data_IF_512824856026
#
_entry.id   IF_512824856026
#
_cell.length_a   1.000
_cell.length_b   1.000
_cell.length_c   1.000
_cell.angle_alpha   90.00
_cell.angle_beta   90.00
_cell.angle_gamma   90.00
#
_symmetry.space_group_name_H-M   'P 1'
#
loop_
_entity.id
_entity.type
_entity.pdbx_description
1 polymer ?
#
# COMPACT_ATOMS: atom_id res chain seq x y z
N UNK A 1 -16.37 44.03 -39.11
CA UNK A 1 -15.88 42.86 -38.13
C UNK A 1 -16.58 42.27 -38.58
N UNK A 2 -16.39 41.29 -39.69
CA UNK A 2 -16.95 40.29 -40.25
C UNK A 2 -16.33 39.04 -39.07
N UNK A 3 -17.24 38.13 -38.15
CA UNK A 3 -16.84 36.95 -37.69
C UNK A 3 -16.34 36.04 -39.00
N UNK A 4 -15.70 35.44 -38.57
CA UNK A 4 -15.32 34.18 -39.21
C UNK A 4 -16.34 32.80 -38.60
N UNK A 5 -17.50 32.65 -38.90
CA UNK A 5 -18.09 31.31 -38.32
C UNK A 5 -18.00 30.49 -39.11
N UNK A 6 -16.77 29.06 -38.22
CA UNK A 6 -16.74 28.30 -39.29
C UNK A 6 -18.07 26.85 -39.25
N UNK A 7 -18.50 26.33 -40.65
CA UNK A 7 -19.75 25.81 -40.93
C UNK A 7 -19.86 25.02 -39.56
N UNK A 8 -20.74 24.46 -38.99
CA UNK A 8 -21.61 23.61 -38.17
C UNK A 8 -20.81 21.94 -38.51
N UNK A 9 -20.84 22.06 -40.13
CA UNK A 9 -20.49 20.24 -40.71
C UNK A 9 -18.44 20.71 -40.64
N UNK A 10 -18.20 21.42 -40.45
CA UNK A 10 -16.65 21.09 -40.49
C UNK A 10 -16.30 21.03 -38.98
N UNK A 11 -17.13 21.80 -38.20
CA UNK A 11 -16.92 21.42 -36.46
C UNK A 11 -17.25 19.99 -35.98
N UNK A 12 -18.11 19.54 -36.77
CA UNK A 12 -18.91 18.24 -36.54
C UNK A 12 -17.72 17.29 -37.00
N UNK A 13 -17.15 17.15 -37.85
CA UNK A 13 -16.20 16.23 -39.01
C UNK A 13 -14.77 16.40 -37.57
N UNK A 14 -13.99 16.93 -37.09
CA UNK A 14 -13.22 17.23 -36.32
C UNK A 14 -13.52 16.94 -35.32
N UNK A 15 -14.95 17.41 -33.97
CA UNK A 15 -15.25 16.60 -33.33
C UNK A 15 -15.23 15.06 -33.08
N UNK A 16 -15.76 14.28 -34.36
CA UNK A 16 -15.96 13.01 -34.49
C UNK A 16 -14.44 11.95 -34.95
N UNK A 17 -13.75 13.14 -35.62
CA UNK A 17 -12.21 12.84 -35.62
C UNK A 17 -11.36 12.59 -34.23
N UNK A 18 -11.56 13.88 -33.56
CA UNK A 18 -11.29 13.87 -32.51
C UNK A 18 -11.30 12.61 -31.56
N UNK A 19 -13.10 12.31 -31.65
CA UNK A 19 -13.32 11.76 -30.70
C UNK A 19 -12.69 9.80 -30.69
N UNK A 20 -12.93 9.58 -32.23
CA UNK A 20 -12.17 8.24 -32.83
C UNK A 20 -10.52 8.45 -32.56
N UNK A 21 -9.83 9.34 -32.90
CA UNK A 21 -8.45 9.35 -32.36
C UNK A 21 -8.71 9.19 -30.69
N UNK A 22 -9.68 9.91 -30.11
CA UNK A 22 -9.26 9.39 -28.35
C UNK A 22 -9.77 7.86 -28.13
N UNK A 23 -10.40 7.18 -28.72
CA UNK A 23 -10.95 6.21 -28.05
C UNK A 23 -9.87 5.42 -29.12
N UNK A 24 -8.80 5.40 -30.46
CA UNK A 24 -8.07 4.62 -30.51
C UNK A 24 -6.98 4.77 -29.63
N UNK A 25 -6.78 5.84 -28.98
CA UNK A 25 -5.67 5.96 -27.84
C UNK A 25 -5.66 5.17 -26.75
N UNK A 26 -7.17 5.38 -25.85
CA UNK A 26 -7.28 4.09 -25.02
C UNK A 26 -7.33 2.85 -25.26
N UNK A 27 -7.57 2.36 -26.50
CA UNK A 27 -7.67 1.10 -27.52
C UNK A 27 -5.97 0.47 -27.12
N UNK A 28 -5.41 0.98 -28.13
CA UNK A 28 -3.75 1.30 -27.48
C UNK A 28 -3.24 1.03 -25.61
N UNK A 29 -3.44 2.23 -25.33
CA UNK A 29 -3.32 1.91 -24.07
C UNK A 29 -3.82 0.66 -22.76
N UNK A 30 -5.11 0.66 -23.19
CA UNK A 30 -5.22 -0.60 -22.58
C UNK A 30 -4.63 -2.24 -23.20
N UNK A 31 -4.56 -1.84 -24.51
CA UNK A 31 -3.62 -3.14 -24.75
C UNK A 31 -2.17 -3.41 -24.42
N UNK A 32 -1.48 -2.05 -24.16
CA UNK A 32 -0.01 -1.84 -23.76
C UNK A 32 -0.60 -2.44 -21.99
N UNK A 33 -1.38 -1.82 -21.44
CA UNK A 33 -1.78 -2.75 -19.90
C UNK A 33 -1.93 -3.78 -20.16
N UNK A 34 -2.40 -4.69 -20.66
CA UNK A 34 -3.08 -5.81 -20.84
C UNK A 34 -1.60 -6.89 -20.80
N UNK A 35 -0.80 -6.49 -21.94
CA UNK A 35 0.60 -6.74 -22.46
C UNK A 35 2.01 -6.27 -21.16
N UNK A 36 1.72 -5.63 -20.73
CA UNK A 36 2.45 -5.55 -19.27
C UNK A 36 2.09 -5.92 -17.92
N UNK A 37 0.92 -6.71 -18.08
CA UNK A 37 0.24 -7.12 -16.95
C UNK A 37 1.30 -8.04 -15.86
N UNK A 38 1.67 -7.62 -15.01
CA UNK A 38 2.89 -8.74 -14.30
C UNK A 38 1.93 -10.63 -14.25
N UNK A 39 2.54 -11.21 -14.28
CA UNK A 39 2.31 -13.10 -14.02
C UNK A 39 2.29 -13.13 -12.53
N UNK A 40 1.44 -13.01 -11.91
CA UNK A 40 0.57 -13.07 -10.97
C UNK A 40 0.95 -14.29 -10.47
N UNK A 41 0.01 -15.62 -11.39
CA UNK A 41 0.15 -16.48 -11.11
C UNK A 41 1.63 -17.53 -10.54
N UNK A 42 2.52 -16.67 -11.19
CA UNK A 42 4.17 -17.33 -10.57
C UNK A 42 4.02 -17.09 -9.03
N UNK A 43 3.21 -16.29 -8.61
CA UNK A 43 4.02 -16.13 -6.98
C UNK A 43 2.93 -17.24 -6.35
N UNK A 44 2.63 -17.67 -6.79
CA UNK A 44 2.03 -18.96 -6.16
C UNK A 44 3.35 -20.01 -6.00
N UNK A 45 3.97 -20.22 -6.69
CA UNK A 45 5.36 -21.10 -6.04
C UNK A 45 6.47 -20.40 -6.29
N UNK A 46 6.61 -19.01 -7.03
CA UNK A 46 7.79 -18.68 -6.73
C UNK A 46 8.23 -17.25 -6.07
N UNK A 47 9.23 -16.83 -5.52
CA UNK A 47 9.54 -16.29 -4.77
C UNK A 47 10.36 -14.87 -5.23
N UNK A 48 9.31 -13.78 -4.91
CA UNK A 48 10.06 -12.22 -5.86
C UNK A 48 11.10 -12.32 -5.21
N UNK A 49 12.40 -12.18 -6.05
CA UNK A 49 13.79 -11.62 -5.65
C UNK A 49 13.71 -9.64 -5.48
N UNK A 50 12.81 -9.12 -6.17
CA UNK A 50 13.28 -7.67 -6.27
C UNK A 50 11.61 -7.51 -6.12
N UNK A 51 11.62 -6.15 -5.90
CA UNK A 51 10.35 -5.51 -6.35
C UNK A 51 10.55 -4.44 -6.43
N UNK A 52 9.27 -3.39 -7.30
CA UNK A 52 9.31 -1.79 -7.39
C UNK A 52 9.57 -1.17 -6.79
N UNK A 53 9.61 -1.32 -5.01
CA UNK A 53 9.90 -0.60 -4.04
C UNK A 53 11.49 -0.97 -3.74
N UNK A 54 11.93 -1.88 -3.95
CA UNK A 54 13.36 -2.64 -3.91
C UNK A 54 14.11 -1.88 -4.77
N UNK A 55 13.82 -1.43 -6.11
CA UNK A 55 14.23 -1.19 -7.30
C UNK A 55 14.58 0.33 -7.14
N UNK A 56 13.63 0.94 -6.63
CA UNK A 56 13.14 2.43 -6.89
C UNK A 56 14.26 2.64 -5.08
N UNK A 57 14.20 2.42 -4.50
CA UNK A 57 15.39 2.67 -3.29
C UNK A 57 16.85 2.73 -3.46
N UNK A 58 17.18 1.28 -4.26
CA UNK A 58 18.14 1.28 -4.58
C UNK A 58 18.86 2.51 -5.97
N UNK A 59 17.45 2.75 -7.26
CA UNK A 59 17.74 4.21 -7.97
C UNK A 59 17.71 5.25 -7.66
N UNK A 60 17.22 5.67 -6.05
CA UNK A 60 17.49 6.40 -5.22
C UNK A 60 18.80 6.63 -4.51
N UNK A 61 19.38 5.62 -4.23
CA UNK A 61 20.37 5.78 -3.84
C UNK A 61 21.75 5.76 -4.83
N UNK A 62 21.64 5.46 -5.57
CA UNK A 62 22.56 5.52 -6.96
C UNK A 62 22.40 7.04 -7.82
N UNK A 63 21.19 7.35 -7.73
CA UNK A 63 21.08 8.81 -8.07
C UNK A 63 22.06 9.76 -6.99
N UNK A 64 21.87 9.34 -5.57
CA UNK A 64 22.42 10.05 -4.45
C UNK A 64 23.85 10.15 -3.96
N UNK A 65 24.54 9.14 -5.28
CA UNK A 65 25.55 8.62 -4.93
C UNK A 65 26.28 7.98 -3.30
N UNK A 66 25.22 7.26 -3.01
CA UNK A 66 25.06 6.20 -1.93
C UNK A 66 25.18 5.22 -2.00
N UNK A 67 25.56 4.08 -1.21
CA UNK A 67 25.96 2.52 -1.38
C UNK A 67 24.29 1.97 -1.50
N UNK A 68 24.24 1.57 -2.49
CA UNK A 68 22.99 0.68 -2.88
C UNK A 68 23.23 -0.68 -1.67
N UNK A 69 21.81 -0.99 -0.55
CA UNK A 69 22.50 -1.39 0.75
C UNK A 69 20.61 -2.57 0.28
N UNK A 70 20.65 -3.62 0.11
CA UNK A 70 19.53 -4.35 0.18
C UNK A 70 19.66 -6.46 0.92
N UNK A 71 19.70 -5.89 2.16
CA UNK A 71 19.69 -6.91 3.24
C UNK A 71 18.27 -7.53 2.81
N UNK A 72 17.66 -8.73 2.79
CA UNK A 72 16.83 -9.62 2.66
C UNK A 72 17.01 -11.09 2.52
N UNK A 73 16.61 -11.92 3.25
CA UNK A 73 16.32 -12.73 3.69
C UNK A 73 14.55 -13.77 3.90
N UNK A 74 14.65 -14.85 2.37
CA UNK A 74 13.58 -15.15 2.59
C UNK A 74 13.25 -16.14 3.71
N UNK A 75 11.99 -16.34 4.17
CA UNK A 75 11.70 -16.95 5.14
C UNK A 75 10.36 -17.57 5.03
N UNK A 76 10.41 -18.53 5.00
CA UNK A 76 8.73 -19.55 4.76
C UNK A 76 7.92 -19.15 5.71
N UNK A 77 6.64 -19.13 5.58
CA UNK A 77 5.62 -18.00 6.70
C UNK A 77 5.38 -19.34 8.01
N UNK A 78 5.70 -20.80 7.53
CA UNK A 78 5.45 -21.68 9.23
C UNK A 78 6.70 -21.61 9.75
N UNK A 79 7.87 -20.57 9.64
CA UNK A 79 9.16 -20.11 9.95
C UNK A 79 9.08 -19.04 10.62
N UNK A 80 8.20 -18.23 10.03
CA UNK A 80 7.95 -16.58 10.94
C UNK A 80 6.98 -16.99 12.21
N UNK A 81 7.53 -16.38 13.08
CA UNK A 81 6.83 -16.26 14.34
C UNK A 81 4.99 -15.67 14.56
N UNK A 82 4.12 -16.31 15.14
CA UNK A 82 2.98 -16.09 14.67
C UNK A 82 2.66 -14.59 15.49
N UNK A 83 3.79 -14.27 16.13
CA UNK A 83 3.40 -13.17 16.63
C UNK A 83 3.97 -11.75 16.05
N UNK A 84 4.79 -12.09 14.83
CA UNK A 84 4.82 -10.63 13.75
C UNK A 84 3.85 -11.02 12.96
N UNK A 85 2.80 -12.12 12.60
CA UNK A 85 1.99 -11.91 11.70
C UNK A 85 0.87 -11.29 12.14
N UNK A 86 0.56 -11.72 13.85
CA UNK A 86 -0.44 -11.08 14.38
C UNK A 86 -0.12 -9.33 14.64
N UNK A 87 1.16 -9.17 14.72
CA UNK A 87 1.41 -8.12 15.25
C UNK A 87 0.70 -7.01 14.03
N UNK A 88 1.43 -7.36 12.49
CA UNK A 88 1.26 -6.65 11.65
C UNK A 88 0.15 -6.63 11.03
N UNK A 89 -1.04 -7.96 11.43
CA UNK A 89 -2.17 -7.54 11.15
C UNK A 89 -2.70 -6.33 11.82
N UNK A 90 -2.75 -6.73 13.14
CA UNK A 90 -3.36 -5.91 14.19
C UNK A 90 -2.88 -4.03 13.84
N UNK A 91 -1.59 -3.87 13.22
CA UNK A 91 -0.98 -2.72 12.67
C UNK A 91 -1.82 -2.35 11.48
N UNK A 92 -1.69 -3.38 10.54
CA UNK A 92 -2.21 -2.61 9.17
C UNK A 92 -3.37 -2.87 8.31
N UNK A 93 -4.07 -4.23 9.03
CA UNK A 93 -5.27 -4.86 8.27
C UNK A 93 -5.61 -5.89 9.28
N UNK A 94 -6.47 -5.78 10.21
CA UNK A 94 -6.90 -6.53 11.45
C UNK A 94 -8.32 -7.28 10.99
N UNK A 95 -8.78 -7.14 9.65
CA UNK A 95 -9.78 -7.94 8.85
C UNK A 95 -9.31 -8.89 7.91
N UNK A 96 -8.10 -9.05 7.69
CA UNK A 96 -7.23 -9.38 6.57
C UNK A 96 -7.81 -10.61 5.99
N UNK A 97 -8.42 -11.89 6.99
CA UNK A 97 -8.99 -12.90 6.30
C UNK A 97 -10.53 -12.33 6.08
N UNK A 98 -11.55 -11.50 6.38
CA UNK A 98 -12.48 -11.37 6.11
C UNK A 98 -13.13 -10.75 5.00
N UNK A 99 -11.87 -10.13 4.08
CA UNK A 99 -12.53 -9.45 2.64
C UNK A 99 -11.38 -9.72 2.00
N UNK A 100 -11.90 -9.52 0.29
CA UNK A 100 -10.67 -9.79 -0.68
C UNK A 100 -10.04 -8.51 -1.38
N UNK A 101 -9.17 -8.34 -0.56
CA UNK A 101 -8.44 -7.18 -0.95
C UNK A 101 -8.61 -5.86 -0.60
N UNK A 102 -10.13 -5.61 -0.47
CA UNK A 102 -10.43 -4.27 0.27
C UNK A 102 -11.30 -4.73 1.22
N UNK A 103 -11.13 -3.86 2.15
CA UNK A 103 -12.10 -3.78 3.44
C UNK A 103 -13.11 -2.80 2.93
N UNK A 104 -14.36 -2.68 2.81
CA UNK A 104 -15.08 -2.04 2.40
C UNK A 104 -15.64 -0.73 3.86
N UNK A 105 -15.71 -1.53 4.52
CA UNK A 105 -16.35 -1.42 5.97
C UNK A 105 -15.21 -0.41 6.56
N UNK A 106 -14.18 -0.69 6.48
CA UNK A 106 -12.64 0.42 6.92
C UNK A 106 -12.40 1.46 5.69
N UNK A 107 -12.60 1.67 4.75
CA UNK A 107 -13.06 2.27 3.62
C UNK A 107 -14.05 2.99 4.16
N UNK A 108 -15.28 2.61 4.27
CA UNK A 108 -16.26 3.70 4.77
C UNK A 108 -15.93 4.19 6.06
N UNK A 109 -15.44 3.93 6.58
CA UNK A 109 -15.24 4.00 8.39
C UNK A 109 -14.15 5.53 8.49
N UNK A 110 -13.17 5.25 6.95
CA UNK A 110 -11.91 6.13 6.84
C UNK A 110 -12.38 7.72 6.46
N UNK A 111 -13.63 7.30 5.09
CA UNK A 111 -14.00 8.18 4.36
C UNK A 111 -14.95 9.43 5.69
N UNK A 112 -15.59 8.61 6.84
CA UNK A 112 -17.02 9.45 7.58
C UNK A 112 -15.99 10.17 8.52
N UNK A 113 -14.48 9.37 9.09
CA UNK A 113 -14.22 9.89 9.93
C UNK A 113 -13.27 11.47 9.29
N UNK A 114 -12.88 11.27 7.74
CA UNK A 114 -12.01 12.45 6.88
C UNK A 114 -12.98 13.27 6.92
N UNK A 115 -14.48 12.87 6.38
CA UNK A 115 -15.44 13.95 6.70
C UNK A 115 -15.90 15.00 7.46
N UNK A 116 -15.96 14.57 8.77
CA UNK A 116 -15.87 14.70 10.05
C UNK A 116 -14.69 16.06 10.02
N UNK A 117 -13.41 15.86 9.93
CA UNK A 117 -12.56 16.42 10.65
C UNK A 117 -12.25 17.43 9.26
N UNK A 118 -12.39 17.32 8.10
CA UNK A 118 -13.03 18.13 7.15
C UNK A 118 -13.76 19.50 7.58
N UNK A 119 -14.78 18.81 8.09
CA UNK A 119 -16.12 19.88 8.49
C UNK A 119 -15.43 20.16 9.58
N UNK A 120 -14.47 20.00 10.27
CA UNK A 120 -14.07 20.30 12.00
C UNK A 120 -13.07 21.25 11.65
N UNK A 121 -12.29 21.14 10.72
CA UNK A 121 -11.16 22.21 9.92
C UNK A 121 -11.53 23.30 9.11
N UNK A 122 -12.57 23.26 8.29
CA UNK A 122 -13.26 24.27 8.11
C UNK A 122 -13.85 25.03 8.86
N UNK A 123 -14.81 24.72 10.06
CA UNK A 123 -15.19 25.15 11.30
C UNK A 123 -14.25 26.34 11.98
N UNK A 124 -12.92 25.62 12.25
CA UNK A 124 -11.97 26.04 13.00
C UNK A 124 -11.49 27.94 12.22
N UNK A 125 -11.54 27.24 10.84
CA UNK A 125 -10.97 28.49 9.82
C UNK A 125 -11.75 29.22 9.36
N UNK A 126 -13.07 29.26 9.57
CA UNK A 126 -14.31 30.13 10.09
C UNK A 126 -14.80 30.16 8.49
N UNK A 127 -14.32 29.05 7.64
CA UNK A 127 -15.08 28.75 6.11
C UNK A 127 -15.87 27.88 5.90
N UNK A 128 -16.91 27.54 7.39
CA UNK A 128 -17.66 26.77 6.82
C UNK A 128 -19.30 27.13 6.84
N UNK A 129 -19.64 27.12 6.00
CA UNK A 129 -21.62 27.18 5.82
C UNK A 129 -22.02 25.57 5.77
N UNK A 130 -23.17 25.44 6.78
CA UNK A 130 -24.24 24.23 6.41
C UNK A 130 -24.80 24.19 5.43
N UNK A 131 -25.11 25.41 4.62
CA UNK A 131 -26.32 25.81 3.39
C UNK A 131 -25.00 25.33 1.91
N UNK A 132 -23.93 25.36 1.89
CA UNK A 132 -23.29 25.40 0.73
C UNK A 132 -23.31 23.84 -0.16
N UNK A 133 -23.64 24.12 -1.38
CA UNK A 133 -23.82 22.71 -2.03
C UNK A 133 -22.55 22.13 -2.11
N UNK A 134 -21.15 22.65 -1.87
CA UNK A 134 -19.98 22.09 -1.95
C UNK A 134 -19.78 21.58 -0.75
N UNK A 135 -19.83 20.47 0.33
CA UNK A 135 -19.40 20.82 1.43
C UNK A 135 -17.65 20.55 1.10
N UNK A 136 -17.11 20.79 2.38
CA UNK A 136 -15.59 21.02 3.25
C UNK A 136 -14.64 19.74 2.61
N UNK A 137 -13.82 19.73 1.96
CA UNK A 137 -12.62 18.61 1.54
C UNK A 137 -12.37 17.75 2.59
N UNK A 138 -12.76 16.29 2.08
CA UNK A 138 -12.70 15.33 3.54
C UNK A 138 -10.97 15.44 3.94
N UNK A 139 -10.77 15.56 4.73
CA UNK A 139 -9.31 15.32 5.49
C UNK A 139 -8.91 14.04 6.36
N UNK A 140 -8.25 13.56 5.14
CA UNK A 140 -7.56 11.87 5.66
C UNK A 140 -6.57 12.18 6.54
N UNK A 141 -6.67 11.56 7.75
CA UNK A 141 -5.60 11.18 8.62
C UNK A 141 -5.06 10.13 9.27
N UNK A 142 -6.10 8.90 8.45
CA UNK A 142 -5.95 7.31 8.50
C UNK A 142 -5.85 7.13 7.30
N UNK A 143 -5.23 6.06 6.64
CA UNK A 143 -5.08 5.42 5.83
C UNK A 143 -6.05 4.27 6.06
N UNK A 144 -6.73 3.56 4.66
CA UNK A 144 -7.72 2.21 4.82
C UNK A 144 -7.18 1.02 3.70
N UNK A 145 -5.55 1.25 3.62
CA UNK A 145 -4.89 0.21 2.27
C UNK A 145 -4.80 -1.01 3.14
N UNK A 146 -5.43 -2.07 2.67
CA UNK A 146 -5.08 -3.30 3.22
C UNK A 146 -3.46 -3.67 2.91
N UNK A 147 -3.30 -5.21 3.38
CA UNK A 147 -2.34 -5.76 3.39
C UNK A 147 -1.91 -6.18 1.88
N UNK A 148 -3.23 -6.45 1.39
CA UNK A 148 -2.92 -7.05 -0.25
C UNK A 148 -2.67 -6.12 -1.30
N UNK A 149 -3.38 -4.63 -0.82
CA UNK A 149 -2.90 -3.38 -1.50
C UNK A 149 -1.51 -2.80 -1.54
N UNK A 150 -1.10 -3.01 -0.22
CA UNK A 150 0.15 -2.36 0.66
C UNK A 150 1.25 -3.36 -0.40
N UNK A 151 1.08 -4.80 -1.03
CA UNK A 151 1.95 -5.85 -1.56
C UNK A 151 1.80 -5.36 -3.22
N UNK A 152 0.42 -5.25 -3.62
CA UNK A 152 0.87 -5.49 -4.94
C UNK A 152 1.59 -3.53 -5.29
N UNK A 153 0.95 -2.53 -4.58
CA UNK A 153 1.92 -1.23 -4.24
C UNK A 153 3.75 -2.00 -4.49
N UNK A 154 4.28 -2.45 -3.34
CA UNK A 154 5.54 -2.80 -2.74
C UNK A 154 6.33 -3.60 -4.14
N UNK A 155 4.92 -4.97 -4.94
CA UNK A 155 5.35 -5.59 -5.79
C UNK A 155 5.80 -4.48 -6.96
N UNK A 156 4.76 -4.10 -7.91
CA UNK A 156 4.42 -3.63 -8.94
C UNK A 156 4.60 -1.94 -9.24
N UNK A 157 4.32 -1.45 -8.39
CA UNK A 157 4.20 0.13 -8.72
C UNK A 157 4.97 0.80 -7.78
N UNK A 158 5.76 2.09 -8.70
CA UNK A 158 6.36 3.16 -8.61
C UNK A 158 5.83 4.19 -7.51
N UNK A 159 6.66 4.89 -6.75
CA UNK A 159 6.05 5.99 -5.36
C UNK A 159 5.52 6.85 -6.24
N UNK A 160 5.18 7.19 -7.69
CA UNK A 160 4.54 8.15 -8.44
C UNK A 160 3.16 8.12 -7.63
N UNK A 161 2.52 9.62 -7.72
CA UNK A 161 0.95 9.40 -6.88
C UNK A 161 0.33 9.94 -7.47
N UNK A 162 -0.54 9.14 -8.48
CA UNK A 162 -1.80 9.52 -9.35
C UNK A 162 -2.73 8.84 -9.96
N UNK A 163 -3.60 8.88 -10.05
CA UNK A 163 -4.78 8.14 -10.26
C UNK A 163 -4.68 6.98 -11.23
N UNK A 164 -4.10 6.84 -11.72
CA UNK A 164 -3.79 5.97 -13.24
C UNK A 164 -3.30 4.32 -11.94
N UNK A 165 -2.43 5.17 -11.17
CA UNK A 165 -1.13 4.24 -10.17
C UNK A 165 -2.45 3.53 -9.49
N UNK A 166 -3.45 4.32 -8.99
CA UNK A 166 -4.54 3.78 -8.28
C UNK A 166 -5.13 2.62 -8.64
N UNK A 167 -5.82 2.97 -9.77
CA UNK A 167 -6.38 2.53 -10.51
C UNK A 167 -5.51 0.75 -10.81
N UNK A 168 -4.20 1.11 -11.07
CA UNK A 168 -3.65 -0.69 -11.48
C UNK A 168 -3.38 -1.11 -9.92
N UNK A 169 -3.03 -0.49 -8.74
CA UNK A 169 -3.20 -1.21 -7.53
C UNK A 169 -4.51 -1.73 -7.26
N UNK A 170 -5.54 -1.08 -7.57
CA UNK A 170 -6.80 -2.04 -7.54
C UNK A 170 -6.30 -3.39 -7.92
N UNK A 171 -6.47 -3.13 -9.40
CA UNK A 171 -6.18 -4.58 -10.27
C UNK A 171 -5.59 -5.73 -9.84
N UNK A 172 -4.37 -4.90 -9.63
CA UNK A 172 -3.14 -6.02 -9.29
C UNK A 172 -3.65 -7.08 -7.62
N UNK A 173 -4.45 -5.95 -6.76
CA UNK A 173 -4.84 -6.36 -5.45
C UNK A 173 -6.09 -7.13 -5.84
N UNK A 174 -6.93 -7.13 -6.93
CA UNK A 174 -7.97 -8.82 -7.34
C UNK A 174 -7.55 -9.10 -7.33
N UNK A 175 -6.05 -9.12 -8.52
CA UNK A 175 -5.36 -10.34 -8.98
C UNK A 175 -4.69 -11.37 -7.84
N UNK A 176 -3.69 -10.08 -6.88
CA UNK A 176 -3.38 -11.34 -5.92
C UNK A 176 -4.07 -12.16 -5.04
N UNK A 177 -5.20 -11.62 -4.73
CA UNK A 177 -6.61 -12.63 -4.02
C UNK A 177 -6.89 -13.44 -4.75
N UNK A 178 -6.99 -13.14 -5.84
CA UNK A 178 -7.98 -14.41 -6.88
C UNK A 178 -6.43 -15.52 -7.29
N UNK A 179 -5.40 -15.27 -6.97
CA UNK A 179 -4.60 -16.23 -7.56
C UNK A 179 -3.67 -16.82 -6.47
N UNK A 180 -3.98 -15.90 -5.18
CA UNK A 180 -2.80 -16.34 -4.19
C UNK A 180 -3.53 -16.44 -3.09
N UNK A 181 -3.87 -17.97 -1.84
CA UNK A 181 -4.40 -17.60 -0.63
C UNK A 181 -3.62 -16.58 0.38
N UNK A 182 -4.58 -16.16 1.14
CA UNK A 182 -4.30 -15.33 2.04
C UNK A 182 -2.47 -15.58 3.02
N UNK A 183 -2.34 -17.16 3.11
CA UNK A 183 -1.68 -17.18 3.81
C UNK A 183 -0.07 -17.07 2.88
N UNK A 184 0.02 -17.09 1.50
CA UNK A 184 0.49 -17.00 1.01
C UNK A 184 1.06 -15.18 0.79
N UNK A 185 -0.25 -14.49 0.42
CA UNK A 185 0.05 -12.80 0.03
C UNK A 185 0.60 -12.87 1.44
N UNK A 186 0.29 -12.60 3.02
CA UNK A 186 1.22 -12.56 4.14
C UNK A 186 2.55 -12.85 3.81
N UNK A 187 2.72 -14.55 3.17
CA UNK A 187 3.86 -14.73 3.23
C UNK A 187 5.10 -13.43 2.54
N UNK A 188 4.63 -13.24 1.27
CA UNK A 188 5.11 -12.49 0.43
C UNK A 188 5.70 -11.06 0.97
N UNK A 189 4.44 -10.85 1.61
CA UNK A 189 4.37 -9.21 2.13
C UNK A 189 5.33 -9.21 3.58
N UNK A 190 5.13 -10.16 4.37
CA UNK A 190 6.32 -10.06 5.85
C UNK A 190 7.82 -10.17 4.81
N UNK A 191 8.11 -10.99 3.45
CA UNK A 191 9.06 -11.04 2.89
C UNK A 191 9.97 -9.92 2.34
N UNK A 192 8.88 -8.82 1.92
CA UNK A 192 9.40 -8.22 0.50
C UNK A 192 9.13 -6.73 1.51
N UNK A 193 8.60 -6.17 2.24
CA UNK A 193 8.26 -4.70 2.75
C UNK A 193 9.68 -4.44 3.18
N UNK A 194 10.01 -3.20 3.86
CA UNK A 194 10.79 -2.20 3.84
C UNK A 194 10.50 -2.17 5.66
N UNK A 195 11.82 -2.46 6.32
CA UNK A 195 11.78 -2.60 7.60
C UNK A 195 12.69 -1.29 8.25
N UNK A 196 13.83 -0.75 7.27
CA UNK A 196 14.43 0.49 7.24
C UNK A 196 15.41 0.19 6.44
N UNK A 197 16.18 1.05 5.93
CA UNK A 197 17.13 1.88 5.23
C UNK A 197 18.13 0.20 4.40
N UNK A 198 17.50 -0.22 2.89
CA UNK A 198 18.04 -1.46 2.73
C UNK A 198 17.86 -2.39 3.12
N UNK A 199 16.75 -2.48 4.52
CA UNK A 199 16.52 -3.75 5.22
C UNK A 199 15.02 -4.28 5.38
N UNK A 200 15.14 -5.26 4.47
CA UNK A 200 13.65 -5.52 3.72
C UNK A 200 13.30 -7.42 4.18
N UNK A 201 12.01 -7.39 4.50
CA UNK A 201 11.72 -8.74 5.08
C UNK A 201 12.02 -8.75 6.40
N UNK A 202 10.88 -9.93 7.05
CA UNK A 202 11.39 -10.23 8.56
C UNK A 202 12.18 -10.81 8.94
N UNK A 203 13.03 -11.58 8.66
CA UNK A 203 14.14 -12.05 8.56
C UNK A 203 15.20 -11.17 9.27
N UNK A 204 15.09 -10.71 7.81
CA UNK A 204 16.47 -9.28 7.48
C UNK A 204 16.19 -8.39 8.79
N UNK A 205 14.56 -7.65 9.45
CA UNK A 205 14.46 -6.93 9.84
C UNK A 205 15.22 -7.35 11.55
N UNK A 206 14.45 -8.72 11.80
CA UNK A 206 14.79 -9.49 12.95
C UNK A 206 16.56 -9.60 13.28
N UNK A 207 16.82 -9.86 12.48
CA UNK A 207 18.55 -10.13 12.46
C UNK A 207 19.40 -8.63 12.86
N UNK A 208 18.60 -7.28 12.08
CA UNK A 208 19.38 -5.94 12.33
C UNK A 208 18.78 -5.49 13.15
N UNK A 209 17.70 -5.95 13.67
CA UNK A 209 17.15 -4.45 14.97
C UNK A 209 17.24 -5.88 16.34
N UNK A 210 17.09 -6.45 16.49
CA UNK A 210 16.90 -7.82 17.91
C UNK A 210 18.20 -8.98 17.50
N UNK A 211 19.16 -9.07 16.44
CA UNK A 211 20.00 -9.60 16.78
C UNK A 211 19.52 -11.50 16.31
N UNK A 212 18.55 -11.70 16.19
CA UNK A 212 17.94 -13.05 16.10
C UNK A 212 16.96 -13.50 15.21
N UNK A 213 16.63 -14.94 14.99
CA UNK A 213 15.62 -15.11 13.73
C UNK A 213 14.57 -14.26 14.27
N UNK A 214 13.87 -14.24 12.59
CA UNK A 214 12.26 -13.70 12.88
C UNK A 214 11.12 -15.08 13.48
N UNK A 215 11.35 -16.26 13.93
CA UNK A 215 10.99 -17.36 14.05
C UNK A 215 10.40 -17.12 15.89
N UNK A 216 11.93 -16.35 16.60
CA UNK A 216 11.76 -16.48 17.69
C UNK A 216 11.67 -14.88 18.41
N UNK A 217 11.25 -14.54 16.95
CA UNK A 217 10.43 -13.17 18.01
C UNK A 217 9.16 -13.24 19.38
N UNK A 218 9.83 -12.24 20.48
CA UNK A 218 8.47 -12.59 21.21
C UNK A 218 7.50 -11.22 20.43
N UNK A 219 6.52 -11.20 21.71
CA UNK A 219 5.16 -10.68 21.26
C UNK A 219 5.58 -8.62 21.40
N UNK A 220 6.46 -8.21 22.24
CA UNK A 220 6.81 -7.14 22.12
C UNK A 220 7.67 -6.13 21.14
N UNK A 221 8.80 -7.39 20.48
CA UNK A 221 9.44 -7.37 19.72
C UNK A 221 8.99 -7.20 18.34
N UNK A 222 7.56 -8.30 18.00
CA UNK A 222 6.77 -8.12 16.68
C UNK A 222 6.16 -6.89 17.20
N UNK A 223 5.81 -6.41 17.60
CA UNK A 223 4.96 -5.48 17.75
C UNK A 223 5.59 -3.90 17.31
N UNK A 224 7.04 -3.93 17.84
CA UNK A 224 8.15 -2.94 17.58
C UNK A 224 8.04 -2.94 16.26
N UNK A 225 8.46 -3.97 15.56
CA UNK A 225 8.77 -4.39 13.91
C UNK A 225 7.80 -3.72 13.69
N UNK A 226 6.47 -4.06 13.53
CA UNK A 226 4.94 -4.00 12.99
C UNK A 226 5.03 -2.07 13.52
N UNK A 227 5.19 -1.44 14.31
CA UNK A 227 4.89 0.08 14.51
C UNK A 227 5.71 0.75 13.23
N UNK A 228 7.04 0.26 12.94
CA UNK A 228 7.99 0.80 11.96
C UNK A 228 7.38 0.89 10.47
N UNK A 229 6.44 -0.45 10.01
CA UNK A 229 6.01 -0.56 8.46
C UNK A 229 5.55 0.67 7.96
N UNK A 230 4.66 2.15 8.58
CA UNK A 230 4.10 2.78 7.66
C UNK A 230 5.13 3.39 7.14
N UNK A 231 6.24 3.70 7.70
CA UNK A 231 7.23 5.05 7.27
C UNK A 231 8.52 4.78 7.95
N UNK A 232 8.97 3.76 8.27
CA UNK A 232 10.12 2.87 8.71
C UNK A 232 11.91 4.12 8.38
N UNK A 233 11.73 4.70 7.49
CA UNK A 233 13.11 5.86 7.12
C UNK A 233 12.58 7.24 7.63
N UNK A 234 11.58 7.42 8.05
CA UNK A 234 10.95 8.82 8.38
C UNK A 234 10.16 8.60 9.94
N UNK A 235 8.97 8.49 9.90
CA UNK A 235 8.18 8.61 10.71
C UNK A 235 8.04 7.96 11.57
N UNK A 236 8.13 6.98 11.15
CA UNK A 236 8.64 5.79 12.44
C UNK A 236 9.65 5.02 12.14
N UNK A 237 10.37 5.88 12.48
CA UNK A 237 12.60 5.50 12.61
C UNK A 237 12.27 5.66 14.07
N UNK A 238 13.09 4.84 14.63
CA UNK A 238 13.19 4.48 16.06
C UNK A 238 14.34 5.09 16.34
N UNK A 239 15.55 5.35 15.40
CA UNK A 239 16.27 6.58 15.69
C UNK A 239 15.79 7.91 15.62
N UNK A 240 14.75 8.18 15.28
CA UNK A 240 14.26 9.63 14.91
C UNK A 240 13.25 9.98 15.48
N UNK A 241 12.59 8.91 15.96
CA UNK A 241 10.92 9.17 16.76
C UNK A 241 10.68 8.05 17.43
N UNK A 242 11.83 7.66 18.25
CA UNK A 242 11.02 6.56 19.16
C UNK A 242 10.23 6.17 20.00
N UNK A 243 9.18 7.82 20.51
CA UNK A 243 8.54 7.63 21.56
C UNK A 243 7.26 8.15 20.41
N UNK A 244 7.01 7.99 19.32
CA UNK A 244 6.14 7.42 18.12
C UNK A 244 5.75 5.61 18.31
N UNK A 245 7.12 5.75 17.90
CA UNK A 245 7.31 4.05 17.23
C UNK A 245 6.15 3.35 18.42
N UNK A 246 7.05 3.27 19.89
CA UNK A 246 6.60 2.63 21.20
C UNK A 246 5.21 3.12 21.48
N UNK A 247 4.49 4.45 21.32
CA UNK A 247 3.30 4.04 21.12
C UNK A 247 2.24 3.54 20.08
N UNK A 248 3.03 3.80 19.04
CA UNK A 248 2.18 2.38 18.02
C UNK A 248 1.96 1.14 18.29
N UNK A 249 3.23 0.80 18.71
CA UNK A 249 3.66 -0.71 19.73
C UNK A 249 2.57 -0.80 20.38
N UNK A 250 2.66 0.23 21.83
CA UNK A 250 1.39 -0.51 22.62
C UNK A 250 -0.01 -0.74 21.84
N UNK A 251 -0.38 0.40 21.03
CA UNK A 251 -1.68 0.06 20.45
C UNK A 251 -1.57 -1.27 20.10
N UNK A 252 -0.69 -1.83 18.99
CA UNK A 252 -0.41 -2.64 18.11
C UNK A 252 -0.56 -3.87 19.23
N UNK A 253 0.16 -4.05 20.15
CA UNK A 253 -0.03 -5.22 21.54
C UNK A 253 -1.28 -5.12 21.24
N UNK A 254 -2.21 -4.41 22.30
CA UNK A 254 -3.24 -4.30 22.50
C UNK A 254 -4.53 -5.09 21.22
N UNK A 255 -4.18 -5.10 20.11
CA UNK A 255 -4.85 -5.46 19.01
C UNK A 255 -4.42 -6.83 18.90
N UNK A 256 -3.55 -7.16 19.37
CA UNK A 256 -2.87 -8.47 18.55
C UNK A 256 -3.34 -9.79 19.39
N UNK A 257 -4.46 -9.66 20.05
CA UNK A 257 -5.12 -10.36 21.10
C UNK A 257 -6.17 -10.66 20.17
N UNK A 258 -7.02 -9.84 19.59
CA UNK A 258 -7.81 -9.86 18.47
C UNK A 258 -8.03 -10.89 17.21
N UNK A 259 -6.53 -10.93 17.04
CA UNK A 259 -6.19 -11.06 15.72
C UNK A 259 -6.14 -12.90 15.82
N UNK A 260 -6.97 -13.70 14.83
CA UNK A 260 -6.88 -14.95 14.75
C UNK A 260 -6.41 -14.73 13.21
N UNK A 261 -5.46 -16.29 13.08
CA UNK A 261 -4.55 -16.62 11.97
C UNK A 261 -4.90 -17.72 11.45
N UNK A 262 -6.32 -17.50 10.71
CA UNK A 262 -7.18 -18.40 9.78
C UNK A 262 -6.59 -19.54 9.24
N UNK A 263 -5.01 -19.67 8.75
CA UNK A 263 -4.29 -20.68 8.14
C UNK A 263 -3.89 -21.37 9.23
N UNK A 264 -3.72 -20.94 10.36
CA UNK A 264 -3.46 -22.03 11.63
C UNK A 264 -4.28 -22.88 12.55
N UNK A 265 -5.72 -22.93 11.87
CA UNK A 265 -6.49 -23.74 12.41
C UNK A 265 -6.76 -25.47 11.74
N UNK A 266 -5.48 -26.02 11.23
CA UNK A 266 -5.67 -27.25 10.75
C UNK A 266 -4.91 -28.14 11.01
#
# INVERSE_FOLDING_TARGET
MSGFFLPTSFMWYWTKLLFLIFVGAIGVWLVYELVTFPSISRLQSENPTTTSMIEYRLSEARADNKEQRKFQIWMPMDQISPNLAKAVLAGEDARFFEHNGFDWDAIESAWDEAVKEGEKEAKAEGDYDPNDWIPPMPSFKRGASTVTQQLAKNLYLSEDRNFLRKGREAAYTYFLERNLSKKRILEIYLNVIEWGDGVYGAEAASRNYFKKSASNLTREEAAYLSAMIPSPLNVFNPAKNKKRVLRRQRAILRGMNSIKLAYSEK
#
